data_IF_071293796314
#
_entry.id   IF_071293796314
#
_cell.length_a   1.000
_cell.length_b   1.000
_cell.length_c   1.000
_cell.angle_alpha   90.00
_cell.angle_beta   90.00
_cell.angle_gamma   90.00
#
_symmetry.space_group_name_H-M   'P 1'
#
loop_
_entity.id
_entity.type
_entity.pdbx_description
1 polymer ?
#
# COMPACT_ATOMS: atom_id res chain seq x y z
N UNK A 1 -44.58 61.73 22.25
CA UNK A 1 -44.01 62.00 20.82
C UNK A 1 -42.23 61.04 21.64
N UNK A 2 -42.10 59.96 21.69
CA UNK A 2 -40.73 59.57 20.88
C UNK A 2 -40.84 58.33 20.06
N UNK A 3 -40.48 58.69 18.36
CA UNK A 3 -40.52 57.59 17.60
C UNK A 3 -39.73 56.33 17.26
N UNK A 4 -39.96 55.59 17.50
CA UNK A 4 -39.37 54.06 17.24
C UNK A 4 -39.04 54.03 15.69
N UNK A 5 -37.64 53.67 15.21
CA UNK A 5 -37.35 53.60 13.89
C UNK A 5 -36.67 52.08 14.23
N UNK A 6 -37.35 51.32 13.91
CA UNK A 6 -36.31 49.66 13.86
C UNK A 6 -35.85 50.10 12.39
N UNK A 7 -34.40 49.57 12.48
CA UNK A 7 -33.98 49.57 11.42
C UNK A 7 -33.64 48.02 10.92
N UNK A 8 -34.31 47.75 9.47
CA UNK A 8 -34.51 46.45 8.92
C UNK A 8 -32.65 45.96 8.42
N UNK A 9 -32.46 44.75 8.83
CA UNK A 9 -30.88 44.34 8.31
C UNK A 9 -31.16 43.25 7.33
N UNK A 10 -32.40 43.38 6.29
CA UNK A 10 -32.23 42.13 5.33
C UNK A 10 -32.10 43.10 4.14
N UNK A 11 -30.81 43.13 3.87
CA UNK A 11 -30.14 44.30 2.40
C UNK A 11 -28.95 43.77 2.62
N UNK A 12 -28.17 42.22 2.48
CA UNK A 12 -26.88 42.07 2.21
C UNK A 12 -26.52 40.28 2.26
N UNK A 13 -27.90 39.81 1.99
CA UNK A 13 -27.77 38.74 1.19
C UNK A 13 -29.03 38.20 0.24
N UNK A 14 -28.28 38.73 -1.12
CA UNK A 14 -29.31 38.75 -2.29
C UNK A 14 -28.16 38.95 -3.42
N UNK A 15 -27.44 38.50 -4.20
CA UNK A 15 -26.90 37.97 -5.00
C UNK A 15 -25.38 37.80 -5.54
N UNK A 16 -25.17 36.36 -5.06
CA UNK A 16 -23.97 35.75 -5.48
C UNK A 16 -24.08 34.20 -5.94
N UNK A 17 -25.82 33.76 -5.76
CA UNK A 17 -25.88 32.73 -5.72
C UNK A 17 -25.89 31.79 -7.19
N UNK A 18 -25.31 32.49 -8.68
CA UNK A 18 -25.56 32.84 -9.81
C UNK A 18 -24.26 32.14 -10.47
N UNK A 19 -23.23 32.04 -10.26
CA UNK A 19 -22.09 31.05 -10.28
C UNK A 19 -21.41 29.87 -10.18
N UNK A 20 -22.05 29.15 -8.99
CA UNK A 20 -21.84 27.60 -8.50
C UNK A 20 -22.79 26.95 -9.25
N UNK A 21 -22.38 26.34 -10.66
CA UNK A 21 -22.85 25.89 -11.71
C UNK A 21 -21.70 24.88 -11.78
N UNK A 22 -21.42 23.32 -10.93
CA UNK A 22 -20.46 22.35 -11.24
C UNK A 22 -19.16 22.59 -10.30
N UNK A 23 -19.54 22.98 -8.88
CA UNK A 23 -18.37 23.24 -8.20
C UNK A 23 -18.52 21.91 -6.87
N UNK A 24 -18.07 21.15 -7.24
CA UNK A 24 -18.32 19.73 -6.29
C UNK A 24 -17.72 20.67 -4.77
N UNK A 25 -18.86 20.79 -3.89
CA UNK A 25 -18.58 21.07 -2.23
C UNK A 25 -17.51 20.58 -1.42
N UNK A 26 -18.05 19.00 -1.43
CA UNK A 26 -17.44 18.48 -0.84
C UNK A 26 -17.18 17.06 -1.03
N UNK A 27 -16.08 16.17 -0.83
CA UNK A 27 -15.26 14.95 -1.12
C UNK A 27 -15.46 13.72 -0.15
N UNK A 28 -16.31 12.91 -0.09
CA UNK A 28 -16.46 12.14 0.70
C UNK A 28 -14.87 10.99 0.47
N UNK A 29 -14.14 10.80 1.77
CA UNK A 29 -12.70 9.97 1.69
C UNK A 29 -13.18 8.96 2.67
N UNK A 30 -12.22 7.70 2.38
CA UNK A 30 -11.73 7.00 3.43
C UNK A 30 -10.17 6.59 3.53
N UNK A 31 -10.20 7.22 4.83
CA UNK A 31 -8.49 7.18 5.46
C UNK A 31 -8.38 5.51 5.98
N UNK A 32 -7.51 4.90 5.36
CA UNK A 32 -7.25 3.78 5.70
C UNK A 32 -5.86 3.41 5.80
N UNK A 33 -4.95 1.85 6.66
CA UNK A 33 -3.65 1.74 6.25
C UNK A 33 -4.03 -0.18 6.62
N UNK A 34 -2.70 -0.29 5.37
CA UNK A 34 -2.39 -1.42 5.60
C UNK A 34 -0.60 -2.02 5.90
N UNK A 35 -0.32 -2.17 7.25
CA UNK A 35 0.75 -2.37 7.54
C UNK A 35 1.86 -1.18 7.82
N UNK A 36 1.10 -0.32 8.34
CA UNK A 36 2.21 0.99 8.64
C UNK A 36 1.73 2.21 7.46
N UNK A 37 1.69 1.65 6.59
CA UNK A 37 1.18 2.76 5.10
C UNK A 37 -0.21 3.05 4.75
N UNK A 38 -0.69 4.53 5.01
CA UNK A 38 -1.82 5.11 5.70
C UNK A 38 -1.89 5.61 3.92
N UNK A 39 -3.51 4.90 3.46
CA UNK A 39 -4.19 5.52 2.51
C UNK A 39 -5.25 6.45 2.11
N UNK A 40 -4.85 7.30 1.62
CA UNK A 40 -6.42 8.18 1.54
C UNK A 40 -7.06 7.36 0.01
N UNK A 41 -8.60 6.91 0.18
CA UNK A 41 -9.25 6.22 -0.66
C UNK A 41 -10.45 6.85 -1.13
N UNK A 42 -11.34 7.31 -2.76
CA UNK A 42 -12.19 7.93 -2.72
C UNK A 42 -12.69 6.90 -3.75
N UNK A 43 -14.15 6.91 -3.85
CA UNK A 43 -14.76 5.87 -4.85
C UNK A 43 -15.72 7.60 -5.83
N UNK A 44 -14.91 6.81 -6.87
CA UNK A 44 -14.48 7.85 -7.87
C UNK A 44 -15.94 7.90 -8.73
N UNK A 45 -16.84 6.71 -9.06
CA UNK A 45 -18.05 6.60 -9.37
C UNK A 45 -18.72 7.76 -9.87
N UNK A 46 -19.34 8.11 -8.85
CA UNK A 46 -19.94 9.30 -9.00
C UNK A 46 -18.86 10.72 -9.33
N UNK A 47 -17.80 10.63 -8.34
CA UNK A 47 -16.90 11.78 -8.23
C UNK A 47 -16.69 12.11 -9.67
N UNK A 48 -16.05 11.57 -10.67
CA UNK A 48 -15.59 11.55 -11.93
C UNK A 48 -14.60 12.45 -12.52
N UNK A 49 -13.53 12.06 -11.08
CA UNK A 49 -12.16 13.05 -11.02
C UNK A 49 -11.59 12.15 -12.05
N UNK A 50 -10.91 13.20 -13.13
CA UNK A 50 -10.73 12.49 -14.65
C UNK A 50 -9.00 12.27 -14.12
N UNK A 51 -8.27 11.02 -14.70
CA UNK A 51 -7.01 10.75 -14.62
C UNK A 51 -6.06 11.83 -14.88
N UNK A 52 -6.18 12.30 -15.54
CA UNK A 52 -4.92 13.63 -15.73
C UNK A 52 -4.65 14.41 -14.45
N UNK A 53 -5.89 14.81 -13.82
CA UNK A 53 -5.62 15.78 -12.89
C UNK A 53 -5.62 14.58 -11.69
N UNK A 54 -5.61 13.70 -11.40
CA UNK A 54 -5.75 12.91 -10.11
C UNK A 54 -4.08 13.20 -9.11
N UNK A 55 -2.84 13.21 -9.94
CA UNK A 55 -1.53 13.24 -9.84
C UNK A 55 -1.59 14.30 -8.65
N UNK A 56 -2.68 15.70 -9.49
CA UNK A 56 -2.09 17.06 -8.42
C UNK A 56 -3.39 16.72 -7.09
N UNK A 57 -4.60 16.17 -7.25
CA UNK A 57 -5.17 15.54 -6.03
C UNK A 57 -4.24 14.86 -5.22
N UNK A 58 -3.19 13.96 -5.46
CA UNK A 58 -2.63 13.35 -4.99
C UNK A 58 -1.37 13.64 -4.04
N UNK A 59 -1.03 14.75 -4.66
CA UNK A 59 -0.40 15.76 -4.03
C UNK A 59 -0.58 17.09 -3.28
N UNK A 60 -1.92 17.33 -3.04
CA UNK A 60 -2.92 18.41 -2.71
C UNK A 60 -3.41 17.42 -1.22
N UNK A 61 -3.67 16.58 -1.46
CA UNK A 61 -4.57 15.74 -0.20
C UNK A 61 -3.16 15.00 0.72
N UNK A 62 -2.31 14.24 0.04
CA UNK A 62 -1.27 13.41 0.93
C UNK A 62 -0.33 14.58 1.88
N UNK A 63 0.26 15.56 1.72
CA UNK A 63 0.71 16.54 2.87
C UNK A 63 0.26 16.49 4.23
N UNK A 64 0.92 16.15 5.63
CA UNK A 64 0.45 16.14 6.53
C UNK A 64 0.33 17.40 7.23
N UNK A 65 -0.99 17.42 8.55
CA UNK A 65 -0.40 18.91 8.73
C UNK A 65 -2.00 19.43 7.89
N UNK A 66 -1.66 20.59 7.29
CA UNK A 66 -2.78 21.25 6.80
C UNK A 66 -3.97 20.33 5.65
N UNK A 67 -3.62 19.35 5.68
CA UNK A 67 -4.48 18.44 4.73
C UNK A 67 -4.97 17.24 5.50
N UNK A 68 -5.32 16.26 4.39
CA UNK A 68 -6.15 15.22 5.32
C UNK A 68 -4.61 14.24 5.53
N UNK A 69 -3.29 14.47 4.40
CA UNK A 69 -2.27 13.72 4.87
C UNK A 69 -2.29 12.18 4.71
N UNK A 70 -1.58 11.34 3.67
CA UNK A 70 -1.18 9.76 3.37
C UNK A 70 0.14 9.93 2.64
N UNK A 71 0.63 8.57 2.69
CA UNK A 71 1.45 8.26 2.29
C UNK A 71 0.94 7.74 0.24
N UNK A 72 -0.46 7.86 0.26
CA UNK A 72 -0.65 8.02 -1.35
C UNK A 72 -2.44 8.31 -0.88
N UNK A 73 -2.95 8.49 -2.69
CA UNK A 73 -4.34 8.32 -2.76
C UNK A 73 -4.73 7.24 -3.78
N UNK A 74 -5.83 6.73 -3.11
CA UNK A 74 -6.48 5.89 -4.63
C UNK A 74 -7.51 5.91 -4.73
N UNK A 75 -7.55 6.35 -6.13
CA UNK A 75 -9.13 6.41 -6.56
C UNK A 75 -9.86 4.68 -7.30
N UNK A 76 -11.28 4.57 -6.40
CA UNK A 76 -11.61 3.46 -7.07
C UNK A 76 -12.72 3.86 -8.41
N UNK A 77 -12.92 3.30 -9.49
CA UNK A 77 -13.52 3.60 -10.70
C UNK A 77 -14.36 2.32 -11.14
N UNK A 78 -15.57 2.28 -11.56
CA UNK A 78 -15.89 1.55 -12.84
C UNK A 78 -15.16 0.97 -13.64
N UNK A 79 -15.24 -0.16 -14.11
CA UNK A 79 -14.23 -0.87 -15.24
C UNK A 79 -14.45 -0.76 -16.43
N UNK A 80 -14.07 -0.42 -17.59
CA UNK A 80 -14.75 -0.16 -18.72
C UNK A 80 -15.74 -1.82 -19.22
N UNK A 81 -16.69 -1.19 -19.64
CA UNK A 81 -17.56 -2.34 -20.65
C UNK A 81 -17.16 -3.35 -20.96
N UNK A 82 -16.90 -4.74 -20.46
CA UNK A 82 -16.50 -5.92 -21.03
C UNK A 82 -15.21 -6.18 -20.27
N UNK A 83 -14.81 -5.27 -19.61
CA UNK A 83 -13.74 -5.82 -18.81
C UNK A 83 -13.98 -7.41 -17.82
N UNK A 84 -12.42 -7.92 -17.82
CA UNK A 84 -13.03 -8.85 -16.76
C UNK A 84 -12.16 -8.97 -15.29
N UNK A 85 -11.49 -7.52 -14.86
CA UNK A 85 -12.13 -6.84 -13.58
C UNK A 85 -13.03 -6.44 -13.12
N UNK A 86 -13.14 -6.59 -11.56
CA UNK A 86 -14.71 -5.73 -11.05
C UNK A 86 -14.68 -4.38 -10.76
N UNK A 87 -13.45 -3.55 -10.88
CA UNK A 87 -12.91 -2.30 -10.78
C UNK A 87 -11.74 -1.90 -11.27
N UNK A 88 -11.48 -0.75 -11.70
CA UNK A 88 -9.88 -0.16 -11.90
C UNK A 88 -9.41 0.51 -10.40
N UNK A 89 -8.14 0.68 -9.99
CA UNK A 89 -7.78 1.78 -9.37
C UNK A 89 -6.71 2.55 -9.73
N UNK A 90 -6.78 3.40 -9.17
CA UNK A 90 -5.73 4.57 -10.00
C UNK A 90 -4.89 4.81 -8.41
N UNK A 91 -4.19 4.67 -8.79
CA UNK A 91 -3.07 4.96 -7.39
C UNK A 91 -2.02 5.78 -7.69
N UNK A 92 -1.74 6.86 -6.33
CA UNK A 92 -0.52 7.99 -6.57
C UNK A 92 0.20 8.11 -5.24
N UNK A 93 1.40 8.00 -5.01
CA UNK A 93 1.90 8.17 -4.38
C UNK A 93 1.84 9.67 -3.61
N UNK A 94 2.14 10.29 -2.34
CA UNK A 94 2.50 11.57 -1.90
C UNK A 94 2.87 12.43 -2.69
N UNK A 95 3.80 12.14 -3.76
CA UNK A 95 4.37 13.46 -4.55
C UNK A 95 4.01 13.12 -6.22
N UNK A 96 2.89 12.92 -6.60
CA UNK A 96 1.91 12.32 -7.31
C UNK A 96 2.40 11.47 -8.87
N UNK A 97 3.46 10.90 -8.19
CA UNK A 97 4.27 9.61 -8.84
C UNK A 97 2.99 8.50 -8.90
N UNK A 98 2.25 7.74 -9.87
CA UNK A 98 1.74 6.72 -10.44
C UNK A 98 2.63 5.71 -10.36
N UNK A 99 1.88 4.65 -9.34
CA UNK A 99 2.09 3.20 -8.45
C UNK A 99 1.23 2.48 -9.52
N UNK A 100 2.21 1.35 -9.72
CA UNK A 100 1.84 0.24 -10.75
C UNK A 100 0.80 -0.53 -9.72
N UNK A 101 1.69 -1.04 -8.65
CA UNK A 101 1.30 -2.00 -7.47
C UNK A 101 1.80 -2.04 -6.13
N UNK A 102 1.01 -2.00 -5.18
CA UNK A 102 1.12 -2.09 -3.57
C UNK A 102 0.32 -2.93 -2.75
N UNK A 103 1.20 -3.83 -2.19
CA UNK A 103 0.36 -4.80 -1.87
C UNK A 103 -0.45 -4.66 -0.63
N UNK A 104 0.00 -3.18 -0.09
CA UNK A 104 -0.75 -2.97 1.09
C UNK A 104 -1.79 -2.02 0.69
N UNK A 105 -1.45 -1.10 -0.63
CA UNK A 105 -2.96 -0.51 -1.07
C UNK A 105 -3.56 -1.52 -1.94
N UNK A 106 -3.30 -3.05 -1.92
CA UNK A 106 -4.45 -3.28 -2.74
C UNK A 106 -5.09 -3.83 -1.97
N UNK A 107 -4.87 -4.48 -0.56
CA UNK A 107 -5.23 -4.82 0.76
C UNK A 107 -6.59 -3.72 1.44
N UNK A 108 -6.05 -2.66 0.73
CA UNK A 108 -7.06 -1.37 1.45
C UNK A 108 -8.09 -1.19 0.46
N UNK A 109 -7.67 -1.24 -0.91
CA UNK A 109 -8.32 -1.10 -1.98
C UNK A 109 -9.40 -2.32 -1.87
N UNK A 110 -9.31 -3.21 -1.99
CA UNK A 110 -9.94 -4.53 -2.04
C UNK A 110 -10.78 -4.40 -0.97
N UNK A 111 -10.93 -4.33 0.85
CA UNK A 111 -11.55 -4.14 1.57
C UNK A 111 -12.69 -2.87 1.21
N UNK A 112 -12.08 -1.90 1.09
CA UNK A 112 -13.06 -0.62 0.80
C UNK A 112 -14.07 -0.71 0.04
N UNK A 113 -13.42 -1.79 -1.16
CA UNK A 113 -14.21 -1.91 -2.84
C UNK A 113 -15.55 -3.26 -2.35
N UNK A 114 -15.13 -3.83 -1.62
CA UNK A 114 -15.78 -4.83 -1.00
C UNK A 114 -16.91 -4.08 0.48
N UNK A 115 -16.78 -3.34 1.01
CA UNK A 115 -17.28 -2.69 1.98
C UNK A 115 -18.29 -1.58 1.34
N UNK A 116 -17.88 -1.33 -0.04
CA UNK A 116 -19.09 -0.06 -0.71
C UNK A 116 -20.20 -0.54 -1.65
N UNK A 117 -19.96 -1.93 -1.51
CA UNK A 117 -20.68 -2.74 -2.51
C UNK A 117 -19.93 -2.23 -4.00
N UNK A 118 -18.73 -2.01 -4.29
CA UNK A 118 -17.62 -1.81 -5.49
C UNK A 118 -17.83 -3.30 -6.36
N UNK A 119 -17.74 -4.20 -5.42
CA UNK A 119 -17.03 -5.43 -5.94
C UNK A 119 -17.72 -6.59 -4.20
N UNK A 120 -17.82 -7.83 -5.19
CA UNK A 120 -17.71 -8.83 -3.88
C UNK A 120 -16.85 -9.68 -2.97
N UNK A 121 -16.78 -10.40 -2.03
CA UNK A 121 -15.78 -10.43 -1.28
C UNK A 121 -14.62 -11.10 -1.47
N UNK A 122 -15.01 -11.73 -3.38
CA UNK A 122 -14.15 -12.17 -3.78
C UNK A 122 -14.12 -11.42 -5.19
N UNK A 123 -13.04 -10.98 -5.65
CA UNK A 123 -12.97 -10.54 -6.62
C UNK A 123 -11.08 -10.02 -7.25
N UNK A 124 -11.33 -9.31 -8.53
CA UNK A 124 -10.21 -9.33 -9.29
C UNK A 124 -10.51 -7.12 -9.82
N UNK A 125 -9.17 -6.95 -9.14
CA UNK A 125 -9.00 -5.21 -9.12
C UNK A 125 -8.36 -4.98 -10.47
N UNK A 126 -8.27 -4.20 -11.29
CA UNK A 126 -7.49 -3.54 -12.35
C UNK A 126 -6.11 -2.71 -11.97
N UNK A 127 -5.10 -3.20 -12.03
CA UNK A 127 -4.35 -2.63 -11.76
C UNK A 127 -3.41 -2.02 -12.90
N UNK A 128 -2.08 -1.46 -12.80
CA UNK A 128 -1.10 -1.01 -14.01
C UNK A 128 -0.82 -1.94 -14.06
N UNK A 129 -0.48 -2.76 -12.94
CA UNK A 129 0.44 -4.26 -13.10
C UNK A 129 -0.27 -5.35 -13.53
N UNK A 130 -1.20 -5.00 -14.15
CA UNK A 130 -2.21 -6.41 -14.70
C UNK A 130 -3.14 -6.15 -13.93
N UNK A 131 -4.44 -7.54 -14.04
CA UNK A 131 -5.76 -8.14 -12.69
C UNK A 131 -4.60 -8.28 -11.63
N UNK A 132 -5.14 -8.13 -10.13
CA UNK A 132 -5.01 -8.62 -9.00
C UNK A 132 -6.02 -9.32 -8.03
N UNK A 133 -6.09 -10.51 -8.30
CA UNK A 133 -7.13 -11.25 -7.59
C UNK A 133 -7.18 -10.83 -5.94
N UNK A 134 -8.46 -10.97 -5.15
CA UNK A 134 -8.45 -10.46 -3.89
C UNK A 134 -9.58 -11.19 -3.06
N UNK A 135 -9.07 -11.61 -2.08
CA UNK A 135 -10.23 -11.99 -1.01
C UNK A 135 -10.41 -11.69 0.64
N UNK A 136 -11.18 -10.82 0.98
CA UNK A 136 -11.63 -9.67 1.59
C UNK A 136 -12.53 -10.93 2.92
N UNK A 137 -11.85 -10.82 4.14
CA UNK A 137 -12.63 -11.59 5.36
C UNK A 137 -13.15 -9.63 6.12
N UNK A 138 -14.32 -9.51 5.75
CA UNK A 138 -14.92 -8.20 6.67
C UNK A 138 -14.89 -8.23 8.39
N UNK A 139 -15.28 -9.62 8.73
CA UNK A 139 -15.33 -10.02 10.18
C UNK A 139 -13.61 -10.20 10.98
N UNK A 140 -12.53 -10.34 10.05
CA UNK A 140 -11.37 -10.21 10.96
C UNK A 140 -10.43 -8.89 10.36
N UNK A 141 -11.56 -8.17 9.40
CA UNK A 141 -10.78 -6.69 8.38
C UNK A 141 -9.02 -6.92 7.92
N UNK A 142 -9.30 -8.53 7.75
CA UNK A 142 -8.02 -9.14 6.91
C UNK A 142 -8.87 -9.00 5.18
N UNK A 143 -7.79 -8.95 4.68
CA UNK A 143 -7.51 -9.05 2.62
C UNK A 143 -6.11 -9.98 2.17
N UNK A 144 -6.74 -10.80 1.73
CA UNK A 144 -5.84 -11.60 0.46
C UNK A 144 -5.76 -10.88 -0.72
N UNK A 145 -4.35 -10.44 -1.20
CA UNK A 145 -4.15 -10.11 -2.71
C UNK A 145 -3.05 -10.84 -3.34
N UNK A 146 -3.57 -11.12 -4.47
CA UNK A 146 -2.33 -11.66 -5.12
C UNK A 146 -1.05 -10.74 -5.70
N UNK A 147 0.24 -10.86 -5.55
CA UNK A 147 1.41 -10.23 -5.56
C UNK A 147 1.82 -10.60 -7.06
N UNK A 148 2.40 -9.91 -7.57
CA UNK A 148 3.23 -9.82 -8.73
C UNK A 148 4.44 -11.54 -8.56
N UNK A 149 4.26 -12.21 -9.95
CA UNK A 149 5.14 -13.17 -9.78
C UNK A 149 6.55 -13.11 -9.28
N UNK A 150 7.05 -13.89 -8.40
CA UNK A 150 8.08 -13.56 -8.28
C UNK A 150 9.24 -14.05 -9.48
N UNK A 151 10.49 -13.25 -9.86
CA UNK A 151 11.34 -13.20 -9.94
C UNK A 151 13.00 -13.61 -10.26
N UNK A 152 13.74 -14.33 -11.37
CA UNK A 152 15.17 -13.94 -10.72
C UNK A 152 15.75 -14.67 -9.45
N UNK A 153 15.12 -15.36 -9.20
CA UNK A 153 15.26 -16.36 -7.63
C UNK A 153 16.81 -16.96 -7.96
N UNK A 154 17.20 -16.98 -7.07
CA UNK A 154 18.75 -16.77 -6.95
C UNK A 154 19.26 -17.82 -5.56
N UNK A 155 19.65 -18.95 -5.41
CA UNK A 155 20.02 -19.48 -4.06
C UNK A 155 21.30 -19.59 -3.89
N UNK A 156 21.79 -19.21 -2.18
CA UNK A 156 22.92 -19.98 -1.89
C UNK A 156 24.25 -18.75 -2.42
N UNK A 157 23.92 -17.32 -2.83
CA UNK A 157 24.54 -16.74 -2.87
C UNK A 157 25.61 -16.32 -2.24
N UNK A 158 27.05 -16.60 -2.65
CA UNK A 158 28.14 -15.88 -1.70
C UNK A 158 28.57 -14.23 -2.04
N UNK A 159 28.72 -13.79 -0.65
CA UNK A 159 28.90 -12.00 -1.02
C UNK A 159 30.10 -12.02 0.20
N UNK A 160 30.80 -11.08 0.45
CA UNK A 160 31.55 -10.37 1.15
C UNK A 160 31.42 -8.80 1.78
N UNK A 161 31.05 -8.88 2.75
CA UNK A 161 30.51 -7.70 3.66
C UNK A 161 31.73 -7.53 4.96
N UNK A 162 32.18 -6.52 4.73
CA UNK A 162 33.53 -6.25 6.23
C UNK A 162 34.17 -7.45 6.18
N UNK A 163 34.77 -8.00 5.14
CA UNK A 163 35.72 -9.05 5.43
C UNK A 163 35.15 -10.42 5.63
N UNK A 164 33.73 -10.21 5.76
CA UNK A 164 33.08 -11.40 6.36
C UNK A 164 31.83 -12.59 5.09
N UNK A 165 32.38 -13.26 4.78
CA UNK A 165 31.51 -14.09 3.62
C UNK A 165 30.12 -14.54 4.16
N UNK A 166 29.16 -14.08 3.85
CA UNK A 166 27.67 -14.36 3.59
C UNK A 166 27.13 -14.99 3.00
N UNK A 167 26.33 -16.08 3.21
CA UNK A 167 25.57 -16.83 2.22
C UNK A 167 24.13 -15.67 2.15
N UNK A 168 23.58 -15.73 1.04
CA UNK A 168 22.31 -14.76 0.82
C UNK A 168 21.73 -15.73 -0.71
N UNK A 169 20.26 -15.43 -0.25
CA UNK A 169 19.61 -15.39 -1.00
C UNK A 169 18.85 -14.17 -1.84
N UNK A 170 18.18 -14.17 -3.61
CA UNK A 170 17.86 -13.13 -4.02
C UNK A 170 16.79 -13.42 -4.79
N UNK A 171 15.80 -12.15 -4.26
CA UNK A 171 14.38 -12.71 -5.79
C UNK A 171 13.98 -11.49 -5.85
N UNK A 172 13.32 -10.96 -6.42
CA UNK A 172 12.28 -9.77 -7.46
C UNK A 172 11.05 -10.55 -7.10
N UNK A 173 10.11 -9.54 -5.92
CA UNK A 173 8.91 -9.68 -6.14
C UNK A 173 8.32 -8.86 -6.33
N UNK A 174 8.41 -7.72 -7.59
CA UNK A 174 7.87 -6.31 -7.99
C UNK A 174 9.09 -5.93 -7.51
N UNK A 175 9.98 -5.99 -6.46
CA UNK A 175 11.31 -5.41 -6.30
C UNK A 175 12.46 -6.18 -5.77
N UNK A 176 13.71 -5.85 -5.92
CA UNK A 176 14.26 -6.59 -5.87
C UNK A 176 15.00 -6.83 -3.77
N UNK A 177 14.83 -7.93 -3.62
CA UNK A 177 14.93 -8.49 -1.92
C UNK A 177 16.09 -8.91 -1.74
N UNK A 178 17.54 -9.73 -0.72
CA UNK A 178 18.11 -10.41 -0.52
C UNK A 178 17.44 -10.38 0.90
N UNK A 179 17.41 -12.30 1.27
CA UNK A 179 17.24 -12.83 2.33
C UNK A 179 18.19 -13.65 3.06
N UNK A 180 18.32 -13.61 4.35
CA UNK A 180 19.25 -14.28 5.11
C UNK A 180 18.51 -14.79 6.22
N UNK A 181 19.10 -16.20 6.44
CA UNK A 181 18.48 -16.61 6.99
C UNK A 181 19.18 -16.54 8.70
N UNK A 182 18.43 -16.70 9.74
CA UNK A 182 19.16 -16.58 11.29
C UNK A 182 18.66 -17.55 12.51
N UNK A 183 19.44 -18.02 13.26
CA UNK A 183 18.60 -18.48 14.49
C UNK A 183 17.64 -17.85 15.16
N UNK A 184 18.28 -16.91 15.73
CA UNK A 184 17.60 -15.96 16.51
C UNK A 184 17.97 -14.35 15.17
N UNK A 185 16.66 -13.96 15.05
CA UNK A 185 16.80 -12.39 13.96
C UNK A 185 16.81 -11.03 15.34
N UNK A 186 16.45 -11.16 16.11
CA UNK A 186 16.49 -10.11 17.02
C UNK A 186 18.00 -9.99 18.07
N UNK A 187 19.20 -10.75 17.30
CA UNK A 187 20.27 -10.20 17.49
C UNK A 187 21.38 -9.52 16.48
N UNK A 188 20.30 -9.44 15.01
CA UNK A 188 20.61 -8.67 13.94
C UNK A 188 21.03 -7.32 14.06
N UNK A 189 21.93 -6.55 13.31
CA UNK A 189 21.75 -5.41 13.16
C UNK A 189 21.60 -4.90 12.03
N UNK A 190 20.35 -4.95 12.12
CA UNK A 190 19.51 -4.33 10.97
C UNK A 190 19.75 -3.11 9.94
N UNK A 191 20.77 -2.05 10.99
CA UNK A 191 20.56 -0.90 10.47
C UNK A 191 21.93 -0.83 9.60
N UNK A 192 23.16 -1.11 10.37
CA UNK A 192 24.47 -1.49 9.57
C UNK A 192 24.22 -2.56 8.75
N UNK A 193 24.28 -3.99 9.10
CA UNK A 193 24.59 -5.04 7.94
C UNK A 193 23.46 -4.75 6.64
N UNK A 194 22.27 -4.38 6.83
CA UNK A 194 21.01 -3.97 5.96
C UNK A 194 21.73 -3.22 5.40
N UNK A 195 22.69 -1.91 5.89
CA UNK A 195 22.70 -0.76 4.75
C UNK A 195 24.10 -1.19 3.94
N UNK A 196 24.83 -2.48 4.55
CA UNK A 196 26.01 -2.87 3.67
C UNK A 196 25.81 -3.82 2.70
N UNK A 197 24.14 -4.56 2.72
CA UNK A 197 23.75 -5.31 1.53
C UNK A 197 23.14 -4.77 0.79
N UNK A 198 22.63 -3.43 1.27
CA UNK A 198 21.79 -2.80 0.68
C UNK A 198 22.65 -1.97 -0.58
N UNK A 199 23.54 -1.55 -0.31
CA UNK A 199 24.43 -1.26 -1.59
C UNK A 199 25.37 -2.08 -1.85
N UNK A 200 25.56 -3.18 -1.72
CA UNK A 200 26.38 -4.32 -2.35
C UNK A 200 26.46 -4.54 -3.51
N UNK A 201 27.74 -4.41 -4.29
CA UNK A 201 28.13 -4.52 -6.03
C UNK A 201 27.35 -5.98 -6.23
N UNK A 202 27.12 -6.89 -5.89
CA UNK A 202 25.98 -8.03 -6.32
C UNK A 202 24.67 -7.32 -6.88
N UNK A 203 24.73 -6.27 -6.09
CA UNK A 203 23.16 -5.94 -6.08
C UNK A 203 22.81 -4.85 -7.53
N UNK A 204 23.76 -4.29 -7.23
CA UNK A 204 24.17 -3.21 -8.08
C UNK A 204 23.83 -2.76 -9.50
N UNK A 205 22.89 -2.09 -10.46
CA UNK A 205 23.04 -1.10 -9.79
C UNK A 205 21.58 -0.35 -9.01
N UNK A 206 20.74 -1.20 -9.02
CA UNK A 206 19.42 -0.75 -8.40
C UNK A 206 19.67 -1.25 -6.74
N UNK A 207 20.27 -1.96 -6.28
CA UNK A 207 20.56 -2.62 -4.67
C UNK A 207 19.39 -3.48 -4.80
N UNK A 208 18.96 -3.57 -3.19
CA UNK A 208 18.21 -4.56 -3.11
C UNK A 208 17.38 -4.06 -1.63
N UNK A 209 16.04 -4.30 -1.06
CA UNK A 209 15.82 -4.61 0.32
C UNK A 209 16.23 -5.56 0.99
N UNK A 210 16.84 -5.41 2.11
CA UNK A 210 17.28 -6.77 3.01
C UNK A 210 16.52 -7.18 3.64
N UNK A 211 16.21 -8.94 4.04
CA UNK A 211 15.49 -9.66 4.82
C UNK A 211 16.06 -10.54 5.68
N UNK A 212 15.92 -10.50 7.03
CA UNK A 212 16.80 -11.13 8.12
C UNK A 212 15.60 -12.06 8.23
N UNK A 213 15.34 -13.29 8.44
CA UNK A 213 14.19 -14.43 8.64
C UNK A 213 14.81 -14.90 9.69
N UNK A 214 13.71 -15.38 10.85
CA UNK A 214 14.12 -16.31 11.21
C UNK A 214 12.91 -17.80 11.01
N UNK A 215 13.52 -18.80 10.59
CA UNK A 215 12.56 -19.86 10.35
C UNK A 215 11.91 -19.99 12.04
N UNK A 216 11.11 -20.15 12.65
CA UNK A 216 10.66 -20.90 14.14
C UNK A 216 10.04 -21.92 13.86
N UNK A 217 9.14 -22.15 12.67
CA UNK A 217 8.30 -23.63 12.22
C UNK A 217 7.70 -23.27 10.36
N UNK A 218 7.49 -24.70 10.08
CA UNK A 218 7.53 -24.52 8.94
C UNK A 218 6.29 -23.57 8.45
N UNK A 219 5.53 -23.03 9.31
CA UNK A 219 4.42 -22.50 9.06
C UNK A 219 4.49 -21.26 9.44
N UNK A 220 5.64 -20.89 10.39
CA UNK A 220 6.18 -19.47 11.26
C UNK A 220 7.03 -18.80 11.06
N UNK A 221 7.17 -17.83 10.84
CA UNK A 221 8.26 -16.43 10.72
C UNK A 221 8.70 -15.35 11.65
N UNK A 222 9.76 -15.06 11.77
CA UNK A 222 10.40 -14.00 12.09
C UNK A 222 10.76 -12.80 11.02
N UNK A 223 10.22 -11.61 10.50
CA UNK A 223 11.19 -11.25 9.53
C UNK A 223 11.37 -9.41 9.88
N UNK A 224 12.61 -9.01 9.81
CA UNK A 224 12.91 -7.65 10.04
C UNK A 224 13.58 -7.67 8.76
N UNK A 225 13.00 -6.31 8.12
CA UNK A 225 13.48 -5.51 6.85
C UNK A 225 14.50 -3.98 7.03
N UNK A 226 15.14 -4.23 6.45
CA UNK A 226 16.11 -2.93 5.76
C UNK A 226 15.37 -2.54 4.06
N UNK A 227 14.75 -1.46 4.32
CA UNK A 227 14.28 -1.16 3.01
C UNK A 227 15.05 -0.22 2.49
N UNK A 228 15.05 -0.49 0.82
CA UNK A 228 15.68 0.40 -0.49
C UNK A 228 14.12 1.79 -0.20
N UNK A 229 15.49 2.99 0.07
CA UNK A 229 14.75 4.07 -0.14
C UNK A 229 14.01 4.92 1.07
N UNK A 230 13.94 3.95 2.21
CA UNK A 230 13.68 4.08 3.42
C UNK A 230 15.02 4.49 3.94
N UNK A 231 15.91 3.10 3.58
CA UNK A 231 17.28 3.06 4.41
C UNK A 231 17.59 3.27 5.65
N UNK A 232 16.66 2.80 5.86
CA UNK A 232 16.39 1.96 7.67
C UNK A 232 15.65 0.46 7.85
N UNK A 233 15.21 0.17 9.15
CA UNK A 233 14.48 -0.78 8.96
C UNK A 233 13.14 0.14 9.12
N UNK A 234 12.41 -0.87 8.87
CA UNK A 234 11.06 -0.82 8.44
C UNK A 234 10.03 -1.68 9.46
N UNK A 235 8.48 -1.27 9.84
CA UNK A 235 7.36 -2.02 10.69
C UNK A 235 7.00 -2.76 9.79
N UNK A 236 6.88 -2.73 8.52
CA UNK A 236 6.52 -3.67 7.65
C UNK A 236 7.18 -3.93 6.18
N UNK A 237 7.25 -5.19 5.54
CA UNK A 237 7.22 -5.32 4.21
C UNK A 237 6.87 -6.35 3.44
N UNK A 238 5.77 -5.81 2.95
CA UNK A 238 4.95 -7.12 2.42
C UNK A 238 5.73 -7.96 1.12
N UNK A 239 6.08 -7.02 0.09
CA UNK A 239 7.37 -7.63 -0.56
C UNK A 239 8.28 -8.53 0.04
N UNK A 240 8.92 -7.67 1.26
CA UNK A 240 9.96 -8.64 1.81
C UNK A 240 9.25 -10.20 2.05
N UNK A 241 7.88 -10.06 3.06
CA UNK A 241 7.65 -11.47 3.38
C UNK A 241 7.63 -12.71 2.53
N UNK A 242 6.78 -11.85 0.93
CA UNK A 242 6.65 -12.69 0.05
C UNK A 242 7.97 -13.33 -0.78
N UNK A 243 9.28 -12.88 -0.25
CA UNK A 243 10.53 -12.97 -0.87
C UNK A 243 11.18 -13.84 0.23
N UNK A 244 10.77 -13.84 1.28
CA UNK A 244 11.19 -14.94 2.69
C UNK A 244 10.31 -16.09 2.46
N UNK A 245 9.44 -15.90 2.35
CA UNK A 245 8.54 -17.42 2.12
C UNK A 245 8.90 -18.39 0.75
N UNK A 246 8.99 -17.20 -0.14
CA UNK A 246 9.39 -17.77 -1.84
C UNK A 246 10.98 -18.30 -1.40
N UNK A 247 11.69 -17.84 -1.16
CA UNK A 247 13.01 -18.13 -0.27
C UNK A 247 12.97 -19.73 0.31
N UNK A 248 12.37 -19.47 1.53
CA UNK A 248 12.36 -20.22 2.21
C UNK A 248 11.44 -21.36 1.65
N UNK A 249 10.89 -21.79 0.92
CA UNK A 249 9.87 -22.76 0.36
C UNK A 249 10.66 -23.37 -0.45
N UNK A 250 11.23 -22.72 -1.42
CA UNK A 250 12.46 -23.36 -2.55
C UNK A 250 13.79 -23.76 -2.17
N UNK A 251 14.20 -23.75 -0.61
CA UNK A 251 14.42 -24.54 0.63
C UNK A 251 14.72 -25.50 1.18
N UNK A 252 13.22 -25.59 1.28
CA UNK A 252 12.75 -26.86 1.71
C UNK A 252 12.07 -26.39 3.38
N UNK A 253 12.50 -24.87 3.66
CA UNK A 253 12.38 -24.60 4.89
C UNK A 253 10.74 -24.31 5.73
N UNK A 254 9.81 -24.11 4.59
CA UNK A 254 8.57 -23.94 5.09
C UNK A 254 7.64 -24.49 4.41
N UNK A 255 6.86 -24.44 4.56
CA UNK A 255 5.89 -24.94 4.08
C UNK A 255 4.77 -23.64 3.06
N UNK A 256 3.53 -23.98 2.40
CA UNK A 256 3.02 -23.38 1.44
C UNK A 256 2.30 -21.99 1.92
N UNK A 257 1.80 -21.99 3.34
CA UNK A 257 0.91 -20.94 4.30
C UNK A 257 1.84 -20.61 5.29
N UNK A 258 2.71 -19.96 5.12
CA UNK A 258 3.33 -19.20 5.84
C UNK A 258 2.98 -18.10 6.90
N UNK A 259 3.02 -17.99 8.21
CA UNK A 259 2.64 -16.68 9.19
C UNK A 259 3.77 -16.25 9.86
N UNK A 260 4.00 -14.69 9.31
CA UNK A 260 5.35 -13.82 9.76
C UNK A 260 4.90 -12.87 10.76
N UNK A 261 6.02 -12.67 11.48
CA UNK A 261 5.86 -11.78 12.22
C UNK A 261 6.56 -10.81 11.96
N UNK A 262 6.34 -9.67 11.93
CA UNK A 262 7.33 -8.45 11.76
C UNK A 262 7.71 -7.06 12.54
N UNK A 263 8.83 -5.99 12.57
CA UNK A 263 9.44 -5.58 13.27
C UNK A 263 8.34 -4.65 13.91
N UNK A 264 7.06 -4.29 13.43
CA UNK A 264 5.78 -3.88 13.62
C UNK A 264 5.03 -4.58 14.36
N UNK A 265 4.93 -5.55 14.73
CA UNK A 265 4.32 -6.90 15.16
C UNK A 265 2.95 -7.49 14.70
N UNK A 266 2.98 -6.74 12.82
CA UNK A 266 1.98 -6.94 12.12
C UNK A 266 2.07 -8.24 11.96
N UNK A 267 1.12 -9.46 11.70
CA UNK A 267 1.23 -10.82 11.16
C UNK A 267 0.78 -10.68 9.48
N UNK A 268 1.67 -11.17 8.83
CA UNK A 268 1.18 -11.54 7.41
C UNK A 268 1.07 -12.45 7.37
N UNK A 269 0.54 -12.86 6.20
CA UNK A 269 0.26 -14.84 5.83
C UNK A 269 0.56 -14.86 4.50
N UNK A 270 1.47 -15.35 3.80
CA UNK A 270 1.95 -15.45 2.68
C UNK A 270 1.75 -16.86 2.18
N UNK A 271 1.21 -17.41 1.39
CA UNK A 271 0.36 -18.03 0.77
C UNK A 271 1.12 -18.39 -0.79
N UNK A 272 1.17 -19.82 -0.95
CA UNK A 272 1.64 -20.07 -2.64
C UNK A 272 1.10 -20.76 -2.70
N UNK A 273 0.51 -20.71 -3.63
CA UNK A 273 -0.98 -21.47 -4.41
C UNK A 273 -1.04 -21.48 -6.14
N UNK A 274 -0.60 -22.59 -6.85
CA UNK A 274 -0.45 -23.17 -7.97
C UNK A 274 0.69 -21.77 -8.27
N UNK A 275 1.91 -21.54 -8.09
CA UNK A 275 2.78 -21.03 -8.85
C UNK A 275 2.44 -19.27 -8.64
N UNK A 276 1.53 -18.73 -7.80
CA UNK A 276 1.45 -17.56 -7.50
C UNK A 276 1.84 -17.14 -6.22
N UNK A 277 1.84 -15.94 -5.39
CA UNK A 277 1.88 -15.49 -4.03
C UNK A 277 1.17 -14.25 -3.54
N UNK A 278 0.32 -15.36 -2.68
CA UNK A 278 -0.42 -14.15 -1.87
C UNK A 278 -0.19 -13.35 -1.10
N UNK A 279 -0.72 -12.08 -0.93
CA UNK A 279 -0.42 -11.85 0.87
C UNK A 279 -1.48 -11.18 1.51
N UNK A 280 -1.60 -12.05 2.63
CA UNK A 280 -2.92 -11.91 3.46
C UNK A 280 -2.27 -11.07 5.10
N UNK A 281 -3.44 -9.67 4.99
CA UNK A 281 -2.96 -9.03 6.05
C UNK A 281 -4.02 -8.18 6.70
N UNK A 282 -3.60 -7.29 7.82
CA UNK A 282 -4.77 -6.72 8.04
C UNK A 282 -4.78 -5.15 7.03
N UNK A 283 -6.14 -4.74 6.74
CA UNK A 283 -6.15 -3.51 6.30
C UNK A 283 -7.52 -2.60 6.84
N UNK A 284 -7.00 -1.57 8.00
CA UNK A 284 -8.30 -1.24 8.89
C UNK A 284 -8.46 0.18 8.14
N UNK A 285 -9.86 0.49 8.28
CA UNK A 285 -10.59 1.79 8.06
C UNK A 285 -9.81 2.47 9.44
N UNK A 286 -9.27 4.07 9.09
CA UNK A 286 -9.07 4.47 10.43
C UNK A 286 -10.02 5.35 10.83
N UNK A 287 -10.17 6.12 9.63
CA UNK A 287 -11.54 6.92 9.89
C UNK A 287 -12.22 7.34 8.33
N UNK A 288 -13.09 8.20 8.30
CA UNK A 288 -13.61 9.13 6.78
C UNK A 288 -14.17 10.11 7.12
N UNK A 289 -14.20 10.82 5.99
CA UNK A 289 -14.64 12.23 6.81
C UNK A 289 -15.00 12.63 5.09
N UNK A 290 -14.98 13.96 5.09
CA UNK A 290 -15.11 15.21 3.77
C UNK A 290 -14.44 16.26 4.04
N UNK A 291 -13.68 16.34 2.42
CA UNK A 291 -12.76 17.88 2.63
C UNK A 291 -13.16 18.68 1.51
N UNK A 292 -13.39 20.03 1.52
CA UNK A 292 -13.59 21.09 0.27
C UNK A 292 -12.11 20.77 -0.46
N UNK A 293 -12.54 20.63 -1.73
CA UNK A 293 -11.32 20.34 -3.04
C UNK A 293 -10.86 21.80 -2.81
N UNK A 294 -11.66 22.82 -2.99
CA UNK A 294 -11.34 24.13 -3.67
C UNK A 294 -10.15 24.86 -2.92
N UNK A 295 -10.32 24.73 -1.60
CA UNK A 295 -9.10 25.01 -0.30
C UNK A 295 -7.94 24.05 -0.29
N UNK A 296 -7.82 23.14 -1.38
CA UNK A 296 -7.05 22.61 -1.62
C UNK A 296 -6.52 22.91 -2.40
N UNK A 297 -6.72 23.51 -3.74
CA UNK A 297 -6.81 24.36 -4.80
C UNK A 297 -6.76 23.34 -6.04
N UNK A 298 -7.86 22.32 -5.53
CA UNK A 298 -8.28 21.35 -6.71
C UNK A 298 -9.92 21.85 -7.45
N UNK A 299 -9.75 21.54 -8.59
CA UNK A 299 -11.22 22.02 -9.30
C UNK A 299 -11.44 20.29 -10.16
N UNK A 300 -12.47 20.46 -10.47
CA UNK A 300 -13.09 19.36 -11.49
C UNK A 300 -13.80 20.32 -12.83
#
# INVERSE_FOLDING_TARGET
>A
MRNTKRFGSDAFFSDNQQSYRGIIVSVHFYKMQGCGNDFVLIDNRELGVPVEVMAEWACAISPRAFRVGADGVIFLENPPEGSEVDYIWHFYNADGSRAEMCGNASRCAARLAARIGLAPARHVLGTDAGPVQAEVDELSGRAKVQLTPPKNLQLGMKITVAGTEFEVHHVDTGVPHTVLFYEDASSVDVAGLGRAIRFHEAFAPAGTNVNFVQVVSPERMELRTYERGVEAETLACGTGAAASVVVANALGRSSARVELRTTGKELLTISLEDGDVFLEGSASFVYHGEFEPVDLGLTL
#
